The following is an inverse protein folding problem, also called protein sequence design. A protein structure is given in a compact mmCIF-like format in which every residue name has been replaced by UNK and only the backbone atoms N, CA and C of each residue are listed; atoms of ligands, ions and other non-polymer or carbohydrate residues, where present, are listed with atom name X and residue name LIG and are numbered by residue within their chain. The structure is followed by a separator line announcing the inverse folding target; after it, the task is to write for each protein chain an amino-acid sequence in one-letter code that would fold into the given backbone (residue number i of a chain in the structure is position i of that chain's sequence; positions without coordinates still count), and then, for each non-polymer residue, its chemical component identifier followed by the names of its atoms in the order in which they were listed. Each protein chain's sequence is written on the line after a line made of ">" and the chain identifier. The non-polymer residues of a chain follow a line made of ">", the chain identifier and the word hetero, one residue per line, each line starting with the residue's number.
data_IF_925525500165
#
_entry.id   IF_925525500165
#
_cell.length_a   1.000
_cell.length_b   1.000
_cell.length_c   1.000
_cell.angle_alpha   90.00
_cell.angle_beta   90.00
_cell.angle_gamma   90.00
#
_symmetry.space_group_name_H-M   'P 1'
#
loop_
_entity.id
_entity.type
_entity.pdbx_description
1 polymer ?
#
# COMPACT_ATOMS: atom_id res chain seq x y z
N UNK A 1 -62.09 -59.78 3.46
CA UNK A 1 -61.21 -60.53 3.17
C UNK A 1 -61.65 -60.15 1.20
N UNK A 2 -60.31 -59.29 0.82
CA UNK A 2 -58.85 -59.24 0.91
C UNK A 2 -58.73 -57.57 0.29
N UNK A 3 -58.06 -56.58 1.14
CA UNK A 3 -57.62 -55.13 0.46
C UNK A 3 -56.73 -55.22 -0.50
N UNK A 4 -56.60 -54.17 -1.44
CA UNK A 4 -55.72 -53.57 -2.27
C UNK A 4 -55.56 -52.91 -2.84
N UNK A 5 -55.50 -51.29 -1.55
CA UNK A 5 -55.24 -50.37 -2.02
C UNK A 5 -53.55 -50.32 -2.49
N UNK A 6 -53.30 -49.79 -4.49
CA UNK A 6 -52.44 -49.43 -4.97
C UNK A 6 -51.94 -48.06 -4.48
N UNK A 7 -51.63 -47.80 -3.42
CA UNK A 7 -51.00 -46.73 -2.91
C UNK A 7 -49.53 -46.25 -3.78
N UNK A 8 -49.60 -45.96 -4.95
CA UNK A 8 -48.88 -45.49 -5.91
C UNK A 8 -47.74 -44.63 -5.08
N UNK A 9 -47.07 -44.58 -4.96
CA UNK A 9 -45.53 -44.15 -4.08
C UNK A 9 -45.36 -42.89 -4.85
N UNK A 10 -45.57 -42.21 -4.47
CA UNK A 10 -44.95 -40.42 -5.13
C UNK A 10 -44.15 -39.94 -4.16
N UNK A 11 -43.00 -40.48 -4.50
CA UNK A 11 -42.18 -40.44 -3.21
C UNK A 11 -40.39 -40.35 -4.21
N UNK A 12 -40.74 -40.27 -5.72
CA UNK A 12 -39.60 -39.82 -7.06
C UNK A 12 -38.68 -38.38 -6.96
N UNK A 13 -39.33 -37.19 -5.83
CA UNK A 13 -39.09 -36.16 -6.77
C UNK A 13 -38.64 -35.03 -5.70
N UNK A 14 -37.67 -35.63 -4.55
CA UNK A 14 -37.30 -35.06 -3.49
C UNK A 14 -35.84 -35.84 -3.21
N UNK A 15 -34.91 -36.10 -4.84
CA UNK A 15 -33.82 -35.79 -4.78
C UNK A 15 -33.14 -34.90 -5.88
N UNK A 16 -33.54 -33.99 -4.94
CA UNK A 16 -32.81 -32.61 -5.77
C UNK A 16 -31.88 -32.43 -5.01
N UNK A 17 -30.07 -32.90 -5.89
CA UNK A 17 -28.89 -32.79 -5.47
C UNK A 17 -28.73 -31.86 -4.24
N UNK A 18 -28.35 -31.97 -2.97
CA UNK A 18 -28.30 -30.79 -2.45
C UNK A 18 -27.43 -29.99 -3.31
N UNK A 19 -27.51 -28.92 -3.47
CA UNK A 19 -26.75 -27.94 -3.99
C UNK A 19 -25.71 -27.59 -2.22
N UNK A 20 -24.87 -28.61 -1.96
CA UNK A 20 -24.10 -27.97 -1.65
C UNK A 20 -23.21 -27.32 -1.50
N UNK A 21 -23.76 -25.91 -1.59
CA UNK A 21 -23.31 -24.55 -1.32
C UNK A 21 -21.85 -24.45 -0.47
N UNK A 22 -20.43 -25.06 -0.95
CA UNK A 22 -19.70 -24.77 0.08
C UNK A 22 -19.68 -23.35 0.19
N UNK A 23 -19.63 -23.33 1.38
CA UNK A 23 -19.36 -21.59 2.02
C UNK A 23 -17.86 -21.68 2.03
N UNK A 24 -17.81 -20.52 0.87
CA UNK A 24 -16.19 -19.59 1.42
C UNK A 24 -15.64 -20.07 3.08
N UNK A 25 -14.38 -20.29 3.28
CA UNK A 25 -14.01 -20.03 4.78
C UNK A 25 -14.01 -19.44 5.50
N UNK A 26 -14.39 -19.58 6.49
CA UNK A 26 -14.59 -18.17 7.32
C UNK A 26 -13.32 -17.27 7.95
N UNK A 27 -12.09 -17.35 7.25
CA UNK A 27 -11.05 -16.59 7.16
C UNK A 27 -11.32 -15.45 5.88
N UNK A 28 -11.61 -15.76 5.20
CA UNK A 28 -11.73 -15.49 3.80
C UNK A 28 -13.14 -14.22 4.28
N UNK A 29 -13.80 -15.04 4.62
CA UNK A 29 -15.22 -14.21 4.56
C UNK A 29 -14.78 -13.30 5.75
N UNK A 30 -14.06 -13.37 6.85
CA UNK A 30 -13.72 -12.27 8.01
C UNK A 30 -12.82 -11.53 7.32
N UNK A 31 -12.02 -11.39 6.14
CA UNK A 31 -11.07 -10.35 5.27
C UNK A 31 -12.36 -9.37 4.58
N UNK A 32 -13.28 -9.47 4.16
CA UNK A 32 -14.11 -8.63 3.55
C UNK A 32 -14.25 -7.26 4.15
N UNK A 33 -14.88 -7.47 5.67
CA UNK A 33 -15.18 -6.23 5.71
C UNK A 33 -14.08 -5.48 6.01
N UNK A 34 -12.77 -5.63 6.52
CA UNK A 34 -11.51 -5.00 6.32
C UNK A 34 -11.50 -4.34 5.29
N UNK A 35 -11.44 -5.22 4.06
CA UNK A 35 -10.57 -4.57 2.65
C UNK A 35 -12.20 -3.69 2.59
N UNK A 36 -13.25 -3.20 2.71
CA UNK A 36 -13.76 -2.24 2.46
C UNK A 36 -13.99 -1.19 3.27
N UNK A 37 -13.25 -1.17 4.44
CA UNK A 37 -13.04 -0.64 5.32
C UNK A 37 -11.94 0.35 5.09
N UNK A 38 -10.65 -0.44 4.49
CA UNK A 38 -9.28 0.28 4.50
C UNK A 38 -9.39 0.91 2.74
N UNK A 39 -10.43 0.29 2.30
CA UNK A 39 -10.47 0.99 0.62
C UNK A 39 -11.30 2.28 0.85
N UNK A 40 -12.14 2.50 1.97
CA UNK A 40 -12.92 3.59 2.26
C UNK A 40 -11.56 4.74 2.69
N UNK A 41 -10.99 4.39 3.73
CA UNK A 41 -10.32 4.70 4.60
C UNK A 41 -8.99 5.53 3.85
N UNK A 42 -8.40 4.85 2.56
CA UNK A 42 -7.60 5.10 2.22
C UNK A 42 -8.11 5.98 0.96
N UNK A 43 -8.99 5.85 0.41
CA UNK A 43 -9.95 7.11 -0.10
C UNK A 43 -9.72 6.76 -1.82
N UNK A 44 -9.97 5.35 -1.70
CA UNK A 44 -10.18 4.99 -3.08
C UNK A 44 -10.84 5.19 -4.17
N UNK A 45 -10.69 5.35 -5.44
CA UNK A 45 -11.61 5.54 -6.72
C UNK A 45 -12.20 4.31 -7.62
N UNK A 46 -10.83 3.84 -7.97
CA UNK A 46 -11.36 2.64 -8.28
C UNK A 46 -10.41 1.52 -7.74
N UNK A 47 -10.68 0.45 -8.03
CA UNK A 47 -10.20 -0.92 -7.78
C UNK A 47 -10.26 -1.65 -9.04
N UNK A 48 -8.99 -2.52 -8.78
CA UNK A 48 -8.74 -3.88 -9.30
C UNK A 48 -8.88 -4.70 -8.20
N UNK A 49 -9.75 -5.93 -8.36
CA UNK A 49 -10.07 -7.23 -7.19
C UNK A 49 -9.07 -8.51 -8.35
N UNK A 50 -7.88 -9.10 -7.94
CA UNK A 50 -7.31 -9.85 -8.15
C UNK A 50 -7.38 -11.50 -7.67
N UNK A 51 -8.06 -11.99 -8.12
CA UNK A 51 -8.30 -13.76 -7.20
C UNK A 51 -7.48 -15.01 -8.01
N UNK A 52 -6.37 -14.92 -8.13
CA UNK A 52 -5.47 -15.76 -8.94
C UNK A 52 -6.00 -17.32 -8.49
N UNK A 53 -6.47 -17.58 -7.31
CA UNK A 53 -6.89 -18.56 -6.26
C UNK A 53 -8.07 -18.55 -5.47
N UNK A 54 -9.22 -18.35 -5.90
CA UNK A 54 -10.33 -18.00 -5.47
C UNK A 54 -10.80 -19.67 -5.76
N UNK A 55 -11.58 -20.21 -4.60
CA UNK A 55 -12.01 -21.25 -4.55
C UNK A 55 -13.26 -20.99 -4.91
N UNK A 56 -14.03 -22.36 -6.07
CA UNK A 56 -15.39 -21.84 -6.88
C UNK A 56 -16.23 -21.15 -5.81
N UNK A 57 -16.70 -21.62 -4.42
CA UNK A 57 -17.28 -21.21 -3.28
C UNK A 57 -16.87 -20.12 -3.20
N UNK A 58 -15.84 -19.33 -3.14
CA UNK A 58 -15.90 -18.22 -2.34
C UNK A 58 -16.26 -17.06 -3.37
N UNK A 59 -16.38 -17.53 -5.17
CA UNK A 59 -16.81 -16.53 -5.96
C UNK A 59 -18.01 -15.81 -5.53
N UNK A 60 -19.06 -16.25 -5.02
CA UNK A 60 -20.01 -15.35 -4.16
C UNK A 60 -20.17 -13.93 -3.05
N UNK A 61 -18.61 -14.19 -2.42
CA UNK A 61 -18.02 -13.33 -1.51
C UNK A 61 -17.17 -12.16 -2.46
N UNK A 62 -16.86 -12.97 -3.37
CA UNK A 62 -16.07 -11.87 -4.04
C UNK A 62 -17.02 -10.95 -5.04
N UNK A 63 -18.08 -11.50 -5.54
CA UNK A 63 -19.52 -10.61 -5.96
C UNK A 63 -19.47 -9.31 -5.03
N UNK A 64 -19.91 -9.84 -3.72
CA UNK A 64 -20.22 -8.97 -2.62
C UNK A 64 -19.52 -8.49 -2.26
N UNK A 65 -17.98 -7.88 -2.37
CA UNK A 65 -16.87 -7.52 -2.10
C UNK A 65 -17.35 -6.14 -3.46
N UNK A 66 -17.28 -6.44 -4.78
CA UNK A 66 -16.97 -5.91 -5.52
C UNK A 66 -18.77 -5.08 -5.55
N UNK A 67 -19.78 -5.32 -5.53
CA UNK A 67 -21.02 -4.53 -5.03
C UNK A 67 -20.91 -3.33 -3.89
N UNK A 68 -20.30 -4.01 -2.80
CA UNK A 68 -20.23 -3.06 -1.56
C UNK A 68 -19.46 -1.94 -2.05
N UNK A 69 -18.17 -2.59 -2.84
CA UNK A 69 -17.21 -0.92 -3.15
C UNK A 69 -18.13 -0.25 -4.12
N UNK A 70 -18.47 -0.28 -4.97
CA UNK A 70 -19.36 0.19 -6.14
C UNK A 70 -20.51 0.86 -5.20
N UNK A 71 -21.27 0.54 -4.70
CA UNK A 71 -22.14 0.98 -3.34
C UNK A 71 -21.69 2.30 -2.82
N UNK A 72 -20.10 2.27 -2.41
CA UNK A 72 -19.66 3.41 -1.74
C UNK A 72 -18.76 4.00 -3.16
N UNK A 73 -19.05 4.22 -4.14
CA UNK A 73 -18.52 4.92 -5.06
C UNK A 73 -17.06 4.77 -5.30
N UNK A 74 -16.53 3.35 -5.11
CA UNK A 74 -15.12 2.81 -5.65
C UNK A 74 -15.48 1.66 -6.99
N UNK A 75 -15.17 2.43 -8.04
CA UNK A 75 -15.37 1.62 -9.62
C UNK A 75 -14.71 0.49 -9.37
N UNK A 76 -15.39 -0.83 -9.50
CA UNK A 76 -14.39 -1.80 -9.24
C UNK A 76 -14.07 -2.66 -10.59
N UNK A 77 -13.44 -3.38 -11.07
CA UNK A 77 -13.05 -4.44 -12.03
C UNK A 77 -12.50 -5.60 -11.52
N UNK A 78 -12.64 -6.56 -11.79
CA UNK A 78 -12.23 -8.21 -11.62
C UNK A 78 -11.79 -8.78 -12.31
N UNK A 79 -10.69 -9.09 -12.36
CA UNK A 79 -9.36 -9.37 -13.19
C UNK A 79 -9.15 -8.95 -14.07
N UNK A 80 -9.50 -7.82 -14.51
CA UNK A 80 -8.98 -7.12 -15.68
C UNK A 80 -7.75 -6.90 -15.85
N UNK A 81 -6.61 -7.47 -16.93
CA UNK A 81 -5.72 -7.09 -17.38
C UNK A 81 -5.32 -6.23 -18.32
N UNK A 82 -6.51 -5.24 -18.50
CA UNK A 82 -6.00 -3.84 -18.94
C UNK A 82 -5.84 -2.85 -18.50
N UNK A 83 -4.41 -2.13 -19.35
CA UNK A 83 -3.70 -0.55 -18.25
C UNK A 83 -4.85 0.70 -17.92
N UNK A 84 -5.06 1.12 -16.74
CA UNK A 84 -6.19 1.66 -15.94
C UNK A 84 -6.40 2.95 -17.05
N UNK A 85 -7.31 3.73 -17.03
CA UNK A 85 -7.26 5.03 -18.68
C UNK A 85 -7.13 5.87 -16.84
N UNK A 86 -7.15 5.99 -16.11
CA UNK A 86 -7.23 6.70 -14.81
C UNK A 86 -5.74 6.37 -13.60
N UNK A 87 -4.93 7.15 -13.62
CA UNK A 87 -3.68 6.36 -12.52
C UNK A 87 -4.40 7.05 -11.41
N UNK A 88 -4.83 7.69 -11.14
CA UNK A 88 -5.16 8.37 -9.57
C UNK A 88 -5.95 7.99 -8.75
N UNK A 89 -5.49 7.53 -7.28
CA UNK A 89 -6.01 6.67 -6.49
C UNK A 89 -6.79 5.34 -6.44
N UNK A 90 -6.07 4.64 -7.86
CA UNK A 90 -6.45 3.04 -7.93
C UNK A 90 -5.45 2.46 -6.81
N UNK A 91 -6.81 1.47 -6.51
CA UNK A 91 -6.55 0.27 -5.54
C UNK A 91 -6.02 -0.95 -5.86
N UNK A 92 -5.42 -2.33 -6.20
CA UNK A 92 -5.30 -3.10 -6.52
C UNK A 92 -5.61 -4.11 -5.36
N UNK A 93 -6.39 -4.97 -5.11
CA UNK A 93 -6.51 -5.72 -4.19
C UNK A 93 -6.00 -7.54 -4.45
N UNK A 94 -5.77 -8.06 -3.94
CA UNK A 94 -5.42 -9.31 -4.49
C UNK A 94 -5.90 -10.43 -3.13
N UNK A 95 -6.45 -11.39 -3.34
CA UNK A 95 -6.92 -12.19 -2.51
C UNK A 95 -6.05 -13.72 -2.56
N UNK A 96 -5.66 -13.84 -1.85
CA UNK A 96 -4.60 -15.16 -1.42
C UNK A 96 -5.55 -16.00 -0.86
N UNK A 97 -6.35 -16.92 -0.88
CA UNK A 97 -6.84 -17.61 0.35
C UNK A 97 -6.58 -19.15 0.20
N UNK A 98 -5.78 -19.27 -0.70
CA UNK A 98 -5.05 -20.85 -1.13
C UNK A 98 -3.29 -20.77 -1.18
N UNK A 99 -2.79 -20.02 -0.50
CA UNK A 99 -1.03 -20.35 -0.76
C UNK A 99 -0.73 -20.94 -0.38
N UNK A 100 -0.77 -22.47 -1.37
CA UNK A 100 0.28 -23.90 -1.22
C UNK A 100 1.66 -23.49 -1.91
N UNK A 101 2.26 -24.54 -2.02
CA UNK A 101 3.30 -24.75 -2.87
C UNK A 101 3.15 -24.29 -4.47
N UNK A 102 2.20 -25.15 -4.64
CA UNK A 102 1.88 -25.18 -6.43
C UNK A 102 1.13 -24.02 -6.75
N UNK A 103 1.02 -22.91 -5.62
CA UNK A 103 -0.19 -21.59 -5.97
C UNK A 103 0.45 -20.49 -6.06
N UNK A 104 2.05 -20.31 -5.03
CA UNK A 104 2.66 -19.63 -5.35
C UNK A 104 3.51 -19.24 -6.77
N UNK A 105 3.48 -19.89 -7.69
CA UNK A 105 3.60 -20.15 -9.23
C UNK A 105 2.69 -19.11 -10.15
N UNK A 106 1.37 -19.31 -10.05
CA UNK A 106 -0.08 -18.20 -10.01
C UNK A 106 0.27 -17.09 -9.78
N UNK A 107 0.78 -16.77 -8.65
CA UNK A 107 1.02 -15.28 -7.89
C UNK A 107 2.00 -14.67 -8.06
N UNK A 108 3.42 -15.44 -8.36
CA UNK A 108 4.65 -15.14 -9.32
C UNK A 108 3.95 -14.36 -10.13
N UNK A 109 3.76 -15.24 -11.34
CA UNK A 109 3.06 -15.18 -12.51
C UNK A 109 2.06 -13.91 -12.65
N UNK A 110 1.65 -13.71 -11.76
CA UNK A 110 0.52 -12.47 -11.23
C UNK A 110 1.28 -10.72 -11.00
N UNK A 111 2.09 -10.81 -9.92
CA UNK A 111 3.29 -9.79 -9.62
C UNK A 111 4.08 -9.81 -11.08
N UNK A 112 4.63 -10.64 -12.07
CA UNK A 112 5.31 -10.19 -13.00
C UNK A 112 4.30 -9.34 -13.83
N UNK A 113 3.31 -9.95 -13.91
CA UNK A 113 2.53 -9.57 -15.29
C UNK A 113 1.81 -8.10 -14.42
N UNK A 114 1.73 -7.80 -13.26
CA UNK A 114 1.16 -6.40 -12.58
C UNK A 114 2.73 -5.43 -13.29
N UNK A 115 4.05 -6.12 -13.05
CA UNK A 115 5.25 -5.64 -13.38
C UNK A 115 4.69 -4.89 -14.78
N UNK A 116 5.02 -5.82 -15.48
CA UNK A 116 4.72 -5.34 -17.07
C UNK A 116 3.82 -4.25 -17.50
N UNK A 117 2.94 -4.01 -16.99
CA UNK A 117 1.65 -3.59 -16.79
C UNK A 117 1.87 -2.32 -16.52
N UNK A 118 3.05 -1.93 -15.79
CA UNK A 118 3.87 -0.94 -15.25
C UNK A 118 2.66 -0.81 -13.38
N UNK A 119 2.38 -1.35 -13.39
CA UNK A 119 1.09 -1.51 -12.09
C UNK A 119 1.41 -1.26 -10.57
N UNK A 120 3.41 -1.44 -10.49
CA UNK A 120 3.93 -1.71 -9.30
C UNK A 120 4.54 0.17 -9.20
N UNK A 121 4.21 1.07 -9.24
CA UNK A 121 4.32 2.51 -9.48
C UNK A 121 3.63 2.73 -7.77
N UNK A 122 4.09 4.20 -7.64
CA UNK A 122 3.85 4.93 -6.33
C UNK A 122 2.39 5.44 -6.69
N UNK A 123 1.49 5.21 -7.54
CA UNK A 123 0.37 5.48 -8.26
C UNK A 123 -0.74 4.53 -7.65
N UNK A 124 0.08 3.39 -7.56
CA UNK A 124 -0.98 2.20 -6.79
C UNK A 124 -1.20 1.80 -5.59
N UNK A 125 -1.70 1.75 -5.15
CA UNK A 125 -1.92 1.37 -3.72
C UNK A 125 -2.53 -0.34 -3.45
N UNK A 126 -1.46 -1.16 -2.83
CA UNK A 126 -1.92 -2.62 -3.17
C UNK A 126 -2.03 -3.31 -1.94
N UNK A 127 -3.51 -4.16 -1.67
CA UNK A 127 -3.94 -4.46 -1.01
C UNK A 127 -3.68 -6.37 -0.98
N UNK A 128 -2.86 -7.21 -0.16
CA UNK A 128 -2.82 -8.45 -0.76
C UNK A 128 -3.29 -8.73 1.14
N UNK A 129 -4.72 -10.17 0.93
CA UNK A 129 -4.76 -10.92 2.10
C UNK A 129 -4.75 -11.65 1.95
N UNK A 130 -3.99 -12.38 2.82
CA UNK A 130 -3.74 -14.03 3.18
C UNK A 130 -4.98 -14.51 3.36
N UNK A 131 -4.91 -15.50 4.26
CA UNK A 131 -5.46 -17.08 4.85
C UNK A 131 -5.95 -16.35 6.52
N UNK A 132 -4.06 -17.24 6.44
CA UNK A 132 -3.71 -17.33 7.94
C UNK A 132 -2.35 -16.55 7.87
N UNK A 133 -2.16 -15.98 9.81
CA UNK A 133 -0.63 -15.82 9.95
C UNK A 133 0.25 -16.50 9.61
N UNK A 134 0.49 -18.09 9.52
CA UNK A 134 0.88 -18.38 8.91
C UNK A 134 1.51 -18.60 7.83
N UNK A 135 1.06 -17.81 6.62
CA UNK A 135 0.81 -17.91 5.19
C UNK A 135 2.32 -16.39 5.57
N UNK A 136 2.62 -15.60 6.57
CA UNK A 136 3.74 -14.97 6.51
C UNK A 136 4.82 -15.13 5.77
N UNK A 137 5.42 -16.08 6.10
CA UNK A 137 6.55 -16.98 5.30
C UNK A 137 6.39 -16.63 4.08
N UNK A 138 5.66 -17.55 3.45
CA UNK A 138 5.27 -17.63 2.44
C UNK A 138 5.30 -16.16 1.36
N UNK A 139 4.60 -15.75 1.99
CA UNK A 139 4.27 -14.16 0.87
C UNK A 139 5.41 -13.63 1.11
N UNK A 140 6.29 -13.54 2.17
CA UNK A 140 7.59 -13.16 2.70
C UNK A 140 8.91 -13.51 1.15
N UNK A 141 8.67 -14.74 1.48
CA UNK A 141 9.43 -15.35 0.31
C UNK A 141 8.91 -14.85 -1.11
N UNK A 142 7.51 -14.62 -1.16
CA UNK A 142 7.51 -14.03 -2.97
C UNK A 142 8.06 -13.25 -2.94
N UNK A 143 7.08 -11.43 -2.16
CA UNK A 143 7.61 -10.24 -2.15
C UNK A 143 9.43 -10.52 -2.24
N UNK A 144 9.63 -11.36 -1.73
CA UNK A 144 11.34 -11.07 -1.17
C UNK A 144 11.89 -11.36 -3.02
N UNK A 145 11.39 -12.55 -3.46
CA UNK A 145 11.76 -12.70 -4.66
C UNK A 145 11.74 -11.45 -5.92
N UNK A 146 10.69 -11.26 -5.58
CA UNK A 146 9.92 -10.50 -6.75
C UNK A 146 10.56 -8.97 -6.83
N UNK A 147 10.95 -8.21 -7.67
CA UNK A 147 11.26 -7.32 -8.50
C UNK A 147 10.48 -5.61 -7.70
N UNK A 148 9.92 -5.79 -6.57
CA UNK A 148 9.07 -4.74 -5.97
C UNK A 148 9.88 -3.54 -5.84
N UNK A 149 9.46 -2.23 -6.34
CA UNK A 149 10.04 -1.02 -6.18
C UNK A 149 10.20 -0.29 -4.83
N UNK A 150 10.87 0.61 -4.76
CA UNK A 150 10.70 1.07 -3.44
C UNK A 150 9.56 2.06 -3.22
N UNK A 151 9.16 2.75 -4.01
CA UNK A 151 7.89 3.50 -4.48
C UNK A 151 6.77 2.95 -4.20
N UNK A 152 6.44 1.53 -4.24
CA UNK A 152 4.73 1.15 -4.12
C UNK A 152 4.39 0.85 -2.81
N UNK A 153 3.38 1.19 -2.49
CA UNK A 153 2.30 0.96 -1.41
C UNK A 153 2.07 -0.68 -1.11
N UNK A 154 2.35 -1.31 -0.58
CA UNK A 154 1.99 -2.63 -0.68
C UNK A 154 1.52 -3.07 1.41
N UNK A 155 0.37 -3.23 1.40
CA UNK A 155 0.05 -3.40 2.76
C UNK A 155 -0.42 -5.03 2.98
N UNK A 156 -0.39 -5.55 3.18
CA UNK A 156 -0.62 -7.36 3.27
C UNK A 156 -0.84 -7.43 4.99
N UNK A 157 -2.56 -7.85 4.63
CA UNK A 157 -2.86 -8.33 5.69
C UNK A 157 -3.05 -10.48 6.53
N UNK A 158 -2.86 -10.76 7.27
CA UNK A 158 -2.55 -11.57 8.03
C UNK A 158 -3.82 -11.64 9.37
N UNK A 159 -5.00 -12.92 8.70
CA UNK A 159 -5.73 -12.77 9.61
C UNK A 159 -5.15 -14.33 11.12
N UNK A 160 -5.44 -13.49 11.64
CA UNK A 160 -5.31 -14.65 13.05
C UNK A 160 -6.06 -15.76 12.84
N UNK A 161 -5.85 -17.38 13.39
CA UNK A 161 -6.51 -18.34 13.92
C UNK A 161 -7.71 -18.18 14.29
N UNK A 162 -7.67 -17.15 15.47
CA UNK A 162 -8.46 -16.85 16.49
C UNK A 162 -9.70 -15.85 15.45
N UNK A 163 -9.69 -15.40 14.60
CA UNK A 163 -10.56 -14.16 14.30
C UNK A 163 -11.93 -15.37 14.28
N UNK A 164 -13.00 -15.15 14.71
CA UNK A 164 -14.13 -15.03 14.88
C UNK A 164 -14.86 -15.19 13.22
N UNK A 165 -15.10 -16.52 12.64
CA UNK A 165 -15.99 -16.32 11.79
C UNK A 165 -16.95 -15.33 11.73
N UNK A 166 -16.82 -14.22 11.87
CA UNK A 166 -18.44 -13.37 11.83
C UNK A 166 -19.69 -13.63 11.42
N UNK A 167 -20.65 -14.29 12.25
CA UNK A 167 -21.97 -14.09 11.64
C UNK A 167 -22.17 -13.17 10.75
N UNK A 168 -21.74 -13.44 9.36
CA UNK A 168 -22.03 -12.62 8.35
C UNK A 168 -23.76 -12.96 8.06
N UNK A 169 -24.71 -12.32 8.80
CA UNK A 169 -26.07 -12.23 8.74
C UNK A 169 -25.87 -10.98 7.51
N UNK A 170 -26.35 -11.73 6.29
CA UNK A 170 -26.45 -11.17 5.24
C UNK A 170 -26.10 -10.11 4.66
N UNK A 171 -25.08 -8.98 5.45
CA UNK A 171 -24.90 -7.73 5.95
C UNK A 171 -23.56 -7.39 5.56
N UNK A 172 -23.05 -7.69 4.45
CA UNK A 172 -21.37 -6.99 4.59
C UNK A 172 -21.33 -5.51 4.33
N UNK A 173 -22.20 -5.03 3.03
CA UNK A 173 -22.71 -3.69 3.10
C UNK A 173 -23.78 -3.31 3.74
N UNK A 174 -24.98 -3.86 4.63
CA UNK A 174 -26.15 -3.64 5.04
C UNK A 174 -26.14 -3.33 6.33
N UNK A 175 -25.04 -4.01 7.32
CA UNK A 175 -25.03 -3.92 8.46
C UNK A 175 -23.69 -3.58 9.14
N UNK A 176 -22.21 -3.88 8.81
CA UNK A 176 -21.14 -3.56 9.11
C UNK A 176 -21.02 -2.17 9.72
N UNK A 177 -21.77 -1.14 8.80
CA UNK A 177 -22.57 0.10 8.95
C UNK A 177 -23.61 0.28 9.86
N UNK A 178 -23.33 -0.27 11.16
CA UNK A 178 -24.06 0.64 12.31
C UNK A 178 -24.75 2.05 12.02
N UNK A 179 -25.68 2.58 11.03
CA UNK A 179 -26.01 3.84 10.99
C UNK A 179 -26.84 4.31 12.59
N UNK A 180 -25.73 4.58 13.03
CA UNK A 180 -26.39 5.26 14.52
C UNK A 180 -27.74 6.10 14.00
N UNK A 181 -28.85 5.33 14.12
CA UNK A 181 -30.21 6.29 14.70
C UNK A 181 -30.11 6.92 15.69
N UNK A 182 -29.88 8.48 15.58
CA UNK A 182 -29.76 9.10 16.52
C UNK A 182 -29.36 8.88 17.67
N UNK A 183 -27.82 8.78 18.31
CA UNK A 183 -27.17 9.35 19.15
C UNK A 183 -27.05 11.00 19.29
N UNK A 184 -28.61 11.02 19.82
CA UNK A 184 -28.90 12.64 20.67
C UNK A 184 -27.69 12.46 21.73
N UNK A 185 -26.43 13.52 22.00
CA UNK A 185 -26.00 13.24 22.76
C UNK A 185 -27.04 14.01 24.06
N UNK A 186 -27.19 13.77 25.12
CA UNK A 186 -27.99 13.54 26.41
C UNK A 186 -27.15 14.44 27.01
N UNK A 187 -26.48 15.33 26.74
CA UNK A 187 -25.11 16.09 27.10
C UNK A 187 -25.10 17.28 26.36
N UNK A 188 -25.12 18.82 27.63
CA UNK A 188 -25.23 20.18 26.90
C UNK A 188 -24.32 20.40 25.88
N UNK A 189 -24.87 20.68 24.72
CA UNK A 189 -23.58 21.30 23.78
C UNK A 189 -22.35 22.36 23.80
N UNK A 190 -23.05 22.81 25.17
CA UNK A 190 -21.70 24.05 25.63
C UNK A 190 -21.00 23.09 26.67
N UNK A 191 -21.01 22.50 26.75
CA UNK A 191 -19.69 21.74 27.76
C UNK A 191 -18.31 21.27 27.29
N UNK A 192 -18.50 20.99 26.37
CA UNK A 192 -17.02 20.57 25.58
C UNK A 192 -16.19 21.15 25.15
N UNK A 193 -16.67 23.09 24.98
CA UNK A 193 -15.64 24.01 24.89
C UNK A 193 -14.56 24.22 26.14
N UNK A 194 -14.48 23.84 27.01
CA UNK A 194 -13.83 24.10 28.18
C UNK A 194 -13.15 22.72 28.59
N UNK A 195 -12.83 21.79 28.24
CA UNK A 195 -11.60 20.80 28.16
C UNK A 195 -10.53 21.10 26.93
N UNK A 196 -10.65 22.09 26.41
CA UNK A 196 -9.46 21.99 24.85
C UNK A 196 -8.04 22.70 25.46
N UNK A 197 -7.90 23.59 26.86
CA UNK A 197 -6.77 23.92 27.48
C UNK A 197 -5.70 23.59 27.47
N UNK A 198 -5.41 22.07 26.73
CA UNK A 198 -4.35 21.77 26.93
C UNK A 198 -3.66 21.03 25.72
N UNK A 199 -3.94 21.76 24.84
CA UNK A 199 -3.14 21.57 23.28
C UNK A 199 -2.75 22.79 23.02
N UNK A 200 -1.79 23.37 23.80
CA UNK A 200 -1.30 25.06 23.54
C UNK A 200 0.12 24.87 22.44
N UNK A 201 0.25 23.68 21.49
CA UNK A 201 1.04 23.96 20.77
C UNK A 201 0.95 23.22 19.20
N UNK A 202 -0.53 22.71 18.77
CA UNK A 202 -0.86 22.73 17.70
C UNK A 202 -0.48 23.70 16.78
N UNK A 203 0.13 23.88 16.05
CA UNK A 203 0.46 24.86 14.95
C UNK A 203 0.08 24.95 13.96
N UNK A 204 -0.23 26.44 13.72
CA UNK A 204 -1.46 26.53 12.73
C UNK A 204 -0.95 26.15 11.45
N UNK A 205 -1.38 25.22 10.67
CA UNK A 205 -1.64 24.72 9.37
C UNK A 205 -2.67 25.14 8.79
N UNK A 206 -3.01 26.50 8.16
CA UNK A 206 -3.55 27.17 7.23
C UNK A 206 -3.72 26.33 6.37
N UNK A 207 -4.86 25.03 5.88
CA UNK A 207 -5.50 24.92 4.94
C UNK A 207 -5.31 25.47 3.58
N UNK A 208 -4.90 24.99 2.34
CA UNK A 208 -5.57 25.75 1.25
C UNK A 208 -6.68 26.25 0.93
N UNK A 209 -7.09 26.94 0.05
CA UNK A 209 -8.85 27.44 -0.65
C UNK A 209 -8.94 26.05 -0.85
N UNK A 210 -8.03 25.62 -2.02
CA UNK A 210 -8.55 24.57 -3.05
C UNK A 210 -8.77 23.29 -2.13
N UNK A 211 -7.71 22.81 -1.04
CA UNK A 211 -8.36 22.06 -0.15
C UNK A 211 -9.34 21.57 0.50
N UNK A 212 -10.19 22.80 0.81
CA UNK A 212 -11.47 22.91 1.31
C UNK A 212 -12.16 22.93 0.42
N UNK A 213 -12.72 23.19 -0.52
CA UNK A 213 -13.78 23.23 -1.72
C UNK A 213 -13.50 21.96 -2.75
N UNK A 214 -12.35 21.28 -3.05
CA UNK A 214 -13.09 20.57 -4.31
C UNK A 214 -13.49 19.30 -3.93
N UNK A 215 -13.64 18.92 -2.45
CA UNK A 215 -14.80 17.92 -2.53
C UNK A 215 -16.34 18.14 -2.19
N UNK A 216 -16.73 19.45 -2.32
CA UNK A 216 -17.82 19.99 -1.99
C UNK A 216 -18.70 19.77 -2.68
N UNK A 217 -18.26 20.32 -4.09
CA UNK A 217 -19.19 21.11 -5.33
C UNK A 217 -19.68 19.84 -5.73
N UNK A 218 -19.44 18.53 -6.51
CA UNK A 218 -20.06 17.20 -6.79
C UNK A 218 -21.51 17.03 -5.83
N UNK A 219 -22.67 17.50 -6.60
CA UNK A 219 -23.82 16.70 -6.44
C UNK A 219 -23.84 15.49 -5.87
N UNK A 220 -23.44 14.55 -6.72
CA UNK A 220 -23.76 12.77 -6.93
C UNK A 220 -22.78 12.80 -5.43
N UNK A 221 -22.02 13.08 -5.18
CA UNK A 221 -21.22 12.81 -3.90
C UNK A 221 -21.64 12.88 -2.23
N UNK A 222 -22.51 14.35 -2.48
CA UNK A 222 -23.56 14.73 -1.17
C UNK A 222 -24.35 13.27 -0.47
N UNK A 223 -24.42 12.26 -1.54
CA UNK A 223 -25.82 11.25 -1.22
C UNK A 223 -24.92 10.36 -0.48
N UNK A 224 -23.84 9.92 -0.74
CA UNK A 224 -22.79 8.62 -0.27
C UNK A 224 -22.37 8.92 0.99
N UNK A 225 -22.78 9.92 1.85
CA UNK A 225 -21.66 9.71 2.99
C UNK A 225 -22.87 10.00 4.38
N UNK A 226 -23.52 9.27 4.40
CA UNK A 226 -24.36 9.68 5.77
C UNK A 226 -23.43 8.24 7.03
N UNK A 227 -22.58 8.10 7.13
CA UNK A 227 -21.91 8.08 8.25
C UNK A 227 -20.45 8.49 7.98
N UNK A 228 -19.85 9.07 8.26
CA UNK A 228 -18.64 10.30 8.16
C UNK A 228 -17.54 9.57 8.71
N UNK A 229 -17.49 8.96 9.84
CA UNK A 229 -16.70 8.88 11.05
C UNK A 229 -16.46 7.79 11.48
N UNK A 230 -15.22 7.09 11.91
CA UNK A 230 -14.59 6.49 12.53
C UNK A 230 -14.15 7.11 14.27
N UNK A 231 -13.57 6.31 15.22
CA UNK A 231 -13.08 6.82 16.67
C UNK A 231 -12.21 6.16 16.50
N UNK A 232 -10.84 6.97 16.55
CA UNK A 232 -9.75 7.43 16.74
C UNK A 232 -9.14 7.78 18.18
N UNK A 233 -8.53 6.76 19.29
CA UNK A 233 -8.29 7.46 20.79
C UNK A 233 -9.55 8.08 20.74
N UNK A 234 -10.96 7.56 20.71
CA UNK A 234 -11.49 8.41 21.52
C UNK A 234 -12.38 9.53 20.89
N UNK A 235 -11.55 10.14 20.04
CA UNK A 235 -12.12 11.17 19.08
C UNK A 235 -12.65 10.61 17.91
N UNK A 236 -13.69 10.89 17.33
CA UNK A 236 -14.79 11.04 15.90
C UNK A 236 -13.97 11.60 14.75
N UNK A 237 -13.13 10.45 14.47
CA UNK A 237 -12.63 11.37 12.84
C UNK A 237 -13.37 11.10 11.43
N UNK A 238 -13.46 12.12 10.23
CA UNK A 238 -13.58 11.85 9.52
C UNK A 238 -12.91 10.27 8.44
N UNK A 239 -13.82 9.43 8.54
CA UNK A 239 -13.38 7.99 7.53
C UNK A 239 -12.72 8.27 6.26
N UNK A 240 -13.23 9.14 5.23
CA UNK A 240 -12.69 10.00 3.93
C UNK A 240 -11.86 11.04 4.09
N UNK A 241 -11.33 11.20 5.28
CA UNK A 241 -9.65 12.16 5.74
C UNK A 241 -8.57 11.12 6.49
N UNK A 242 -8.94 10.11 7.05
CA UNK A 242 -8.07 9.33 8.26
C UNK A 242 -6.98 8.73 7.54
N UNK A 243 -7.12 8.23 6.41
CA UNK A 243 -5.85 7.64 5.48
C UNK A 243 -5.02 8.15 4.86
N UNK A 244 -5.47 9.53 4.51
CA UNK A 244 -4.53 10.46 3.67
C UNK A 244 -3.46 11.50 4.13
N UNK A 245 -4.07 11.43 5.49
CA UNK A 245 -2.92 12.58 6.15
C UNK A 245 -1.64 11.69 7.16
N UNK A 246 -0.92 11.88 6.70
CA UNK A 246 0.85 11.28 7.18
C UNK A 246 1.41 12.14 7.95
N UNK A 247 1.29 11.94 8.65
CA UNK A 247 2.14 12.91 9.98
C UNK A 247 4.02 12.52 9.99
N UNK A 248 4.11 13.52 9.34
CA UNK A 248 6.06 13.71 8.73
C UNK A 248 6.40 14.06 10.11
N UNK A 249 6.27 14.15 11.00
CA UNK A 249 6.77 13.92 12.49
C UNK A 249 7.02 12.94 13.17
N UNK A 250 6.31 11.57 12.43
CA UNK A 250 6.45 10.01 13.23
C UNK A 250 7.61 9.71 12.18
N UNK A 251 8.62 8.60 13.77
CA UNK A 251 9.38 8.05 13.02
C UNK A 251 9.35 7.08 11.86
N UNK A 252 10.47 7.07 11.17
CA UNK A 252 10.07 5.94 9.75
C UNK A 252 10.68 4.55 10.60
N UNK A 253 10.04 4.01 11.11
CA UNK A 253 10.61 2.54 11.74
C UNK A 253 10.07 1.69 11.17
N UNK A 254 11.21 0.84 11.03
CA UNK A 254 10.99 -0.39 9.90
C UNK A 254 11.65 -1.48 10.38
N UNK A 255 11.84 -2.99 10.29
CA UNK A 255 12.28 -3.62 10.53
C UNK A 255 12.64 -4.86 9.63
N UNK A 256 13.95 -5.27 9.61
CA UNK A 256 14.23 -6.28 8.79
C UNK A 256 13.36 -7.39 8.61
N UNK A 257 12.59 -7.90 7.16
CA UNK A 257 11.78 -9.14 7.47
C UNK A 257 12.35 -10.08 8.19
N UNK A 258 13.31 -10.44 8.07
CA UNK A 258 14.41 -11.21 9.00
C UNK A 258 14.42 -11.61 9.96
N UNK A 259 14.19 -10.36 10.79
CA UNK A 259 13.71 -10.19 11.99
C UNK A 259 12.70 -9.99 12.48
N UNK A 260 11.99 -9.99 11.78
CA UNK A 260 10.40 -9.59 12.33
C UNK A 260 9.67 -10.87 12.37
N UNK A 261 8.98 -10.49 13.28
CA UNK A 261 8.32 -11.66 13.26
C UNK A 261 6.24 -11.12 14.40
N UNK A 262 5.42 -11.46 13.85
CA UNK A 262 4.09 -11.22 14.36
C UNK A 262 3.62 -11.69 15.45
N UNK A 263 4.44 -12.47 15.88
CA UNK A 263 4.13 -13.02 17.05
C UNK A 263 5.34 -12.48 18.04
N UNK A 264 6.30 -11.66 17.73
CA UNK A 264 7.59 -11.75 18.92
C UNK A 264 7.22 -9.58 19.25
N UNK A 265 6.13 -9.26 18.20
CA UNK A 265 5.57 -7.97 18.62
C UNK A 265 4.91 -7.28 19.72
N UNK A 266 4.65 -8.55 20.55
CA UNK A 266 3.87 -8.09 21.92
C UNK A 266 4.82 -6.93 23.05
N UNK A 267 5.88 -6.25 22.61
CA UNK A 267 6.48 -4.82 23.18
C UNK A 267 5.39 -3.46 22.65
N UNK A 268 4.95 -3.87 21.46
CA UNK A 268 3.86 -2.32 21.21
C UNK A 268 2.45 -2.51 22.12
N UNK A 269 2.45 -3.56 22.71
CA UNK A 269 1.29 -3.91 23.72
C UNK A 269 1.20 -3.30 24.52
N UNK A 270 2.14 -2.60 24.99
CA UNK A 270 2.01 -1.34 25.94
C UNK A 270 0.84 -0.56 25.66
N UNK A 271 0.35 -0.03 24.93
CA UNK A 271 -0.60 0.65 24.50
C UNK A 271 -1.84 -0.28 24.34
N UNK A 272 -1.74 -1.29 24.20
CA UNK A 272 -3.29 -2.37 23.93
C UNK A 272 -2.99 -3.55 25.13
N UNK A 273 -4.46 -2.78 25.65
CA UNK A 273 -4.14 -3.81 26.78
C UNK A 273 -4.28 -4.91 26.93
N UNK A 274 -3.45 -5.71 28.02
CA UNK A 274 -3.51 -7.57 28.21
C UNK A 274 -4.85 -8.25 27.24
N UNK A 275 -5.68 -7.64 27.16
CA UNK A 275 -7.17 -8.52 27.29
C UNK A 275 -7.05 -8.93 25.65
N UNK A 276 -6.40 -8.40 24.92
CA UNK A 276 -6.22 -8.55 22.98
C UNK A 276 -5.97 -10.06 22.43
N UNK A 277 -5.28 -10.75 23.25
CA UNK A 277 -4.57 -12.02 22.65
C UNK A 277 -6.02 -12.61 22.34
N UNK A 278 -7.31 -12.80 23.76
CA UNK A 278 -8.53 -13.62 23.34
C UNK A 278 -9.34 -13.29 22.32
N UNK A 279 -8.88 -12.13 21.55
CA UNK A 279 -10.33 -11.72 21.13
C UNK A 279 -10.48 -11.66 19.49
N UNK A 280 -8.65 -11.80 18.87
CA UNK A 280 -8.24 -12.40 17.60
C UNK A 280 -8.54 -11.20 16.81
N UNK A 281 -8.09 -10.82 15.64
CA UNK A 281 -7.88 -10.07 14.76
C UNK A 281 -7.34 -10.11 13.24
N UNK A 282 -7.31 -9.01 12.78
CA UNK A 282 -6.64 -8.66 10.94
C UNK A 282 -5.08 -8.03 11.33
N UNK A 283 -3.99 -8.41 10.95
CA UNK A 283 -2.83 -7.71 11.37
C UNK A 283 -2.69 -7.19 9.84
N UNK A 284 -2.56 -6.11 10.04
CA UNK A 284 -2.02 -5.24 8.53
C UNK A 284 -0.43 -5.10 8.97
N UNK A 285 0.23 -5.59 7.51
CA UNK A 285 1.71 -5.41 7.62
C UNK A 285 2.13 -3.80 6.53
N UNK A 286 2.89 -3.53 6.49
CA UNK A 286 3.38 -2.31 5.08
C UNK A 286 4.46 -2.96 4.89
N UNK A 287 4.71 -3.49 3.26
CA UNK A 287 6.07 -3.83 2.97
C UNK A 287 7.14 -3.04 2.26
N UNK A 288 7.81 -2.78 1.91
CA UNK A 288 8.32 -2.01 0.88
C UNK A 288 10.01 -2.48 0.47
N UNK A 289 10.90 -2.58 -0.71
CA UNK A 289 12.39 -2.57 -0.51
C UNK A 289 12.85 -1.47 -0.83
N UNK A 290 14.25 -0.89 -0.44
CA UNK A 290 15.02 -0.04 -0.51
C UNK A 290 15.51 -0.10 -2.11
N UNK A 291 15.38 -1.05 -2.65
CA UNK A 291 15.35 -1.63 -4.05
C UNK A 291 15.04 -2.55 -4.45
N UNK A 292 14.70 -3.16 -5.63
CA UNK A 292 14.11 -4.49 -6.41
C UNK A 292 14.79 -5.64 -5.98
N UNK A 293 16.11 -5.15 -5.13
CA UNK A 293 17.08 -6.60 -4.76
C UNK A 293 17.68 -6.25 -4.05
N UNK A 294 17.05 -5.18 -2.70
CA UNK A 294 17.43 -5.23 -1.97
C UNK A 294 16.95 -6.41 -0.72
N UNK A 295 16.92 -5.83 0.64
CA UNK A 295 16.12 -6.06 2.11
C UNK A 295 14.63 -5.88 1.84
N UNK A 296 14.02 -7.09 1.97
CA UNK A 296 12.69 -6.19 2.63
C UNK A 296 12.46 -6.51 3.87
N UNK A 297 11.86 -4.79 3.51
CA UNK A 297 11.78 -4.16 5.42
C UNK A 297 9.73 -4.28 5.29
N UNK A 298 9.60 -4.71 6.54
CA UNK A 298 8.13 -4.84 7.24
C UNK A 298 8.07 -3.50 8.07
N UNK A 299 6.79 -2.83 8.23
CA UNK A 299 6.40 -2.56 9.21
C UNK A 299 5.02 -2.78 10.15
N UNK A 300 4.60 -3.03 11.26
CA UNK A 300 3.08 -3.37 11.46
C UNK A 300 2.13 -2.51 11.53
N UNK A 301 1.30 -1.84 11.02
CA UNK A 301 0.47 -0.79 10.77
C UNK A 301 -0.86 -1.05 11.93
N UNK A 302 -1.13 -2.00 12.57
CA UNK A 302 -2.07 -2.37 13.82
C UNK A 302 -2.56 -3.82 13.31
N UNK A 303 -3.78 -3.83 14.10
CA UNK A 303 -4.54 -5.02 14.36
C UNK A 303 -5.90 -3.94 13.86
N UNK A 304 -6.75 -4.49 12.84
CA UNK A 304 -8.02 -4.18 12.87
C UNK A 304 -9.17 -5.17 13.27
N UNK A 305 -10.04 -5.16 13.74
CA UNK A 305 -10.94 -5.77 14.16
C UNK A 305 -12.32 -5.01 14.07
N UNK A 306 -13.75 -6.24 13.99
CA UNK A 306 -14.72 -5.00 13.89
C UNK A 306 -15.33 -3.92 14.40
N UNK A 307 -15.06 -4.58 16.25
CA UNK A 307 -15.51 -3.62 16.74
C UNK A 307 -14.93 -1.75 16.91
N UNK A 308 -13.72 -2.36 16.39
CA UNK A 308 -12.40 -1.05 16.35
C UNK A 308 -12.27 -0.38 15.29
N UNK A 309 -12.70 -1.08 14.48
CA UNK A 309 -12.51 -0.53 12.98
C UNK A 309 -10.87 -0.21 12.24
N UNK A 310 -10.94 0.90 11.84
CA UNK A 310 -9.60 0.84 11.72
C UNK A 310 -8.96 2.14 12.47
N UNK A 311 -9.19 2.72 13.51
CA UNK A 311 -8.84 3.28 15.31
C UNK A 311 -7.95 2.89 15.41
N UNK A 312 -7.10 1.10 14.99
CA UNK A 312 -5.78 0.93 15.77
C UNK A 312 -5.11 0.94 14.74
N UNK A 313 -5.27 0.92 13.30
CA UNK A 313 -4.35 0.87 11.87
C UNK A 313 -4.21 2.23 11.99
N UNK A 314 -2.19 2.18 12.22
CA UNK A 314 -1.62 3.20 11.40
C UNK A 314 -1.75 3.49 9.83
N UNK A 315 -1.35 4.88 9.39
CA UNK A 315 -1.30 5.48 8.05
C UNK A 315 -0.42 4.33 7.74
N UNK A 316 -0.13 4.13 6.78
CA UNK A 316 0.61 3.31 5.57
C UNK A 316 2.07 4.59 5.35
N UNK A 317 3.56 4.13 5.69
CA UNK A 317 3.99 5.34 5.06
C UNK A 317 4.46 5.67 4.10
N UNK A 318 4.02 6.89 3.57
CA UNK A 318 4.27 7.55 1.80
C UNK A 318 5.66 7.28 1.30
N UNK A 319 5.64 6.91 0.18
CA UNK A 319 6.79 7.18 -0.42
C UNK A 319 8.20 8.70 0.17
N UNK A 320 7.79 9.66 0.11
CA UNK A 320 8.56 10.68 0.34
C UNK A 320 8.68 10.54 2.37
N UNK A 321 8.08 9.87 2.66
CA UNK A 321 8.53 9.67 3.90
C UNK A 321 9.57 8.51 4.66
N UNK A 322 9.84 7.70 3.55
CA UNK A 322 10.81 6.18 3.27
C UNK A 322 12.25 7.04 3.05
N UNK A 323 13.29 6.05 3.73
CA UNK A 323 14.84 6.33 3.39
C UNK A 323 15.03 4.96 3.13
N UNK A 324 16.79 5.18 3.04
CA UNK A 324 17.47 4.02 2.23
C UNK A 324 17.92 2.99 3.61
N UNK A 325 17.13 3.39 5.00
CA UNK A 325 17.61 2.85 5.72
C UNK A 325 19.00 2.17 6.33
N UNK A 326 20.16 3.09 5.97
CA UNK A 326 21.33 2.78 5.89
C UNK A 326 21.81 1.59 4.83
N UNK A 327 21.19 1.10 3.67
CA UNK A 327 21.71 0.96 2.69
C UNK A 327 23.16 1.84 2.12
N UNK A 328 23.34 1.09 1.50
CA UNK A 328 24.67 1.52 -0.01
C UNK A 328 23.73 2.55 -0.63
N UNK A 329 24.49 3.79 -0.81
CA UNK A 329 23.94 4.25 -2.38
C UNK A 329 24.99 4.51 -3.42
N UNK A 330 24.95 3.65 -4.57
CA UNK A 330 26.08 3.87 -5.64
C UNK A 330 25.85 4.84 -6.37
N UNK A 331 26.99 5.97 -6.13
CA UNK A 331 27.03 7.48 -6.84
C UNK A 331 27.96 6.77 -7.82
N UNK A 332 27.45 7.22 -9.11
CA UNK A 332 28.31 7.83 -10.34
C UNK A 332 29.08 8.99 -10.55
N UNK A 333 30.17 9.01 -10.58
CA UNK A 333 30.89 10.21 -11.40
C UNK A 333 31.84 9.83 -12.08
N UNK A 334 32.18 11.02 -13.00
CA UNK A 334 32.97 11.33 -13.69
C UNK A 334 34.74 11.31 -13.27
N UNK A 335 35.30 11.04 -13.72
CA UNK A 335 37.38 11.00 -13.09
C UNK A 335 37.49 12.12 -13.90
N UNK A 336 37.62 13.38 -12.81
CA UNK A 336 38.07 14.83 -13.26
C UNK A 336 39.38 14.16 -13.84
N UNK A 337 40.13 13.66 -14.83
CA UNK A 337 41.79 13.06 -15.18
C UNK A 337 42.19 14.92 -14.65
N UNK A 338 43.05 14.74 -13.65
CA UNK A 338 44.11 15.37 -13.02
C UNK A 338 45.56 14.88 -14.34
N UNK A 339 45.26 14.83 -15.26
CA UNK A 339 46.42 14.71 -16.12
C UNK A 339 47.22 16.02 -15.85
N UNK A 340 48.16 16.55 -15.06
CA UNK A 340 49.09 17.14 -14.80
C UNK A 340 49.50 18.24 -16.32
N UNK A 341 48.65 18.65 -17.07
CA UNK A 341 49.24 19.79 -17.94
C UNK A 341 47.81 20.87 -17.90
N UNK A 342 48.05 21.56 -16.63
CA UNK A 342 47.74 22.72 -16.19
C UNK A 342 48.08 23.45 -17.81
N UNK A 343 46.82 23.93 -18.67
CA UNK A 343 46.01 24.57 -20.00
C UNK A 343 45.98 26.09 -19.03
N UNK A 344 47.05 26.96 -19.02
CA UNK A 344 46.54 28.22 -18.40
C UNK A 344 45.95 28.98 -19.57
N UNK A 345 44.33 28.32 -19.23
CA UNK A 345 43.47 29.56 -19.85
C UNK A 345 41.81 27.96 -18.92
N UNK A 346 41.36 28.53 -18.36
CA UNK A 346 39.86 28.42 -18.49
C UNK A 346 39.72 28.64 -16.35
N UNK A 347 38.95 29.92 -15.66
CA UNK A 347 38.39 30.10 -15.29
C UNK A 347 37.16 29.18 -15.04
N UNK A 348 37.28 27.32 -14.76
CA UNK A 348 36.22 26.72 -15.33
C UNK A 348 36.08 26.00 -13.22
N UNK A 349 35.58 26.28 -12.23
CA UNK A 349 35.30 25.96 -11.01
C UNK A 349 35.20 24.54 -11.01
N UNK A 350 36.34 23.92 -10.51
CA UNK A 350 36.42 22.62 -9.60
C UNK A 350 35.10 22.12 -8.82
N UNK A 351 34.18 21.71 -9.64
CA UNK A 351 32.93 21.12 -9.44
C UNK A 351 33.27 19.61 -7.96
N UNK A 352 33.81 19.37 -7.95
CA UNK A 352 33.39 18.23 -6.54
C UNK A 352 33.03 19.18 -5.23
N UNK A 353 33.47 20.26 -4.77
CA UNK A 353 33.33 20.72 -3.69
C UNK A 353 31.38 20.93 -3.22
N UNK A 354 30.96 21.23 -4.62
CA UNK A 354 29.32 21.68 -4.73
C UNK A 354 28.75 20.24 -4.88
N UNK A 355 29.54 19.08 -5.65
CA UNK A 355 28.82 17.81 -5.74
C UNK A 355 28.75 16.82 -4.76
N UNK A 356 29.66 17.32 -3.97
CA UNK A 356 30.41 16.55 -2.24
C UNK A 356 29.48 16.96 -1.29
N UNK A 357 28.77 18.11 -1.25
CA UNK A 357 27.88 18.88 -0.55
C UNK A 357 26.68 18.29 -1.19
N UNK A 358 26.03 18.40 -1.85
CA UNK A 358 24.60 17.90 -2.43
C UNK A 358 24.87 16.57 -2.57
N UNK A 359 26.16 15.47 -2.70
CA UNK A 359 25.97 14.44 -1.84
C UNK A 359 25.53 13.86 -0.26
N UNK A 360 26.35 14.75 0.40
CA UNK A 360 26.30 14.43 1.99
C UNK A 360 24.95 14.86 2.16
N UNK A 361 24.34 15.93 1.65
CA UNK A 361 22.81 16.27 1.45
C UNK A 361 21.84 15.06 1.59
N UNK A 362 22.03 14.48 0.32
CA UNK A 362 21.43 13.35 -0.16
C UNK A 362 21.65 12.10 0.92
N UNK A 363 23.04 12.08 1.55
CA UNK A 363 23.47 10.98 2.20
C UNK A 363 22.84 10.49 3.42
N UNK A 364 22.60 12.17 4.29
CA UNK A 364 22.00 12.74 5.55
C UNK A 364 20.60 12.61 5.54
N UNK A 365 19.82 13.01 4.23
CA UNK A 365 18.15 13.19 4.46
C UNK A 365 18.07 11.60 3.87
N UNK A 366 18.46 11.00 2.93
CA UNK A 366 18.24 9.56 2.53
C UNK A 366 18.70 8.79 3.54
N UNK A 367 19.06 8.58 4.70
CA UNK A 367 19.95 7.66 5.69
C UNK A 367 20.47 6.79 5.09
N UNK A 368 22.14 7.25 4.08
CA UNK A 368 22.08 5.91 3.49
C UNK A 368 23.52 6.24 3.45
N UNK A 369 24.70 5.36 3.15
CA UNK A 369 25.82 4.84 2.77
C UNK A 369 26.35 5.24 1.71
N UNK A 370 26.93 6.85 0.81
CA UNK A 370 27.37 6.78 -0.19
C UNK A 370 28.68 5.84 -0.48
N UNK A 371 28.80 5.00 -1.83
CA UNK A 371 29.56 4.51 -2.29
C UNK A 371 29.86 5.08 -3.86
N UNK A 372 31.25 5.34 -3.98
CA UNK A 372 31.35 6.23 -5.31
C UNK A 372 32.35 5.40 -6.25
N UNK A 373 31.38 5.38 -7.72
CA UNK A 373 32.26 3.98 -8.79
C UNK A 373 32.35 5.96 -9.66
N UNK A 374 33.50 5.65 -10.40
CA UNK A 374 33.91 6.12 -11.25
C UNK A 374 34.30 5.94 -12.43
N UNK A 375 33.70 6.70 -13.57
CA UNK A 375 33.46 6.25 -14.91
C UNK A 375 34.69 7.44 -15.59
N UNK A 376 35.32 6.83 -16.88
CA UNK A 376 35.95 7.83 -17.84
C UNK A 376 35.57 9.09 -18.35
N UNK A 377 34.03 8.72 -18.32
CA UNK A 377 33.30 9.61 -19.26
C UNK A 377 31.87 9.66 -18.81
N UNK A 378 31.04 11.07 -19.24
CA UNK A 378 29.97 10.90 -18.97
C UNK A 378 28.93 9.88 -19.61
N UNK A 379 29.45 9.37 -21.04
CA UNK A 379 28.62 9.10 -21.89
C UNK A 379 27.80 9.54 -22.98
N UNK A 380 27.12 8.80 -23.74
CA UNK A 380 26.17 9.33 -25.02
C UNK A 380 25.73 7.97 -25.34
N UNK A 381 24.30 8.74 -26.29
CA UNK A 381 23.25 7.77 -26.72
C UNK A 381 23.66 6.94 -28.10
N UNK A 382 23.92 5.98 -28.43
CA UNK A 382 24.47 5.06 -29.65
C UNK A 382 23.51 5.38 -30.96
N UNK A 383 23.93 5.18 -31.97
CA UNK A 383 22.95 4.96 -32.92
C UNK A 383 21.86 4.31 -32.98
N UNK A 384 22.35 3.06 -32.19
CA UNK A 384 21.10 1.69 -32.10
C UNK A 384 20.67 2.08 -30.33
N UNK A 385 21.06 3.27 -29.97
CA UNK A 385 20.20 3.51 -28.81
C UNK A 385 20.36 3.49 -27.86
N UNK A 386 21.45 2.76 -27.75
CA UNK A 386 21.59 2.34 -26.18
C UNK A 386 22.76 3.71 -25.68
N UNK A 387 22.74 3.32 -23.97
CA UNK A 387 23.59 4.84 -23.77
C UNK A 387 25.30 3.79 -22.97
N UNK A 388 26.19 4.84 -23.32
CA UNK A 388 27.46 4.18 -22.91
C UNK A 388 27.58 5.41 -21.23
N UNK A 389 29.08 4.83 -20.70
CA UNK A 389 29.35 5.71 -19.79
C UNK A 389 29.07 5.80 -18.48
N UNK A 390 28.97 6.73 -17.62
CA UNK A 390 28.15 7.12 -16.21
C UNK A 390 26.64 7.10 -16.41
N UNK A 391 26.25 7.74 -17.68
CA UNK A 391 25.21 7.58 -18.35
C UNK A 391 24.34 6.34 -18.77
N UNK A 392 25.28 5.63 -19.36
CA UNK A 392 24.88 4.02 -19.51
C UNK A 392 24.77 3.13 -17.99
N UNK A 393 25.32 3.50 -16.98
CA UNK A 393 26.02 2.80 -15.79
C UNK A 393 24.40 3.37 -15.08
N UNK A 394 23.81 4.11 -15.44
CA UNK A 394 22.59 4.64 -14.39
C UNK A 394 21.40 4.04 -15.29
N UNK A 395 21.23 3.66 -16.64
CA UNK A 395 20.45 3.33 -17.22
C UNK A 395 20.52 1.28 -16.68
N UNK A 396 21.89 0.73 -16.97
CA UNK A 396 21.83 -0.54 -16.51
C UNK A 396 21.55 -0.44 -14.78
N UNK A 397 21.01 0.17 -13.89
CA UNK A 397 21.04 0.07 -12.77
C UNK A 397 22.13 -0.14 -11.99
N UNK A 398 23.10 0.34 -12.69
CA UNK A 398 24.67 -0.34 -11.69
C UNK A 398 25.26 0.47 -11.15
N UNK A 399 24.80 2.08 -11.40
CA UNK A 399 24.86 3.48 -10.28
C UNK A 399 23.34 3.75 -9.80
N UNK A 400 22.66 3.91 -8.78
CA UNK A 400 21.80 4.40 -8.32
C UNK A 400 21.70 6.20 -8.62
N UNK A 401 22.25 7.15 -8.60
CA UNK A 401 22.39 8.26 -8.83
C UNK A 401 23.91 8.86 -9.71
N UNK A 402 23.87 9.37 -10.87
CA UNK A 402 24.51 10.16 -11.54
C UNK A 402 24.89 11.14 -11.58
N UNK A 403 25.68 11.89 -10.42
CA UNK A 403 26.39 13.00 -9.58
C UNK A 403 27.05 13.79 -10.66
N UNK A 404 26.94 14.08 -11.08
CA UNK A 404 28.01 15.24 -12.30
C UNK A 404 26.82 16.42 -13.21
N UNK A 405 27.70 17.55 -13.94
CA UNK A 405 27.39 18.28 -14.26
C UNK A 405 27.17 17.88 -15.71
N UNK A 406 25.68 17.51 -15.28
CA UNK A 406 24.96 17.18 -17.07
C UNK A 406 23.58 18.41 -17.25
N UNK A 407 23.90 18.43 -18.87
CA UNK A 407 23.10 19.28 -19.69
C UNK A 407 21.50 18.47 -19.57
N UNK A 408 20.61 19.30 -18.94
CA UNK A 408 18.84 18.29 -19.19
C UNK A 408 19.12 18.94 -20.97
N UNK A 409 18.93 17.89 -21.90
CA UNK A 409 17.98 18.00 -23.00
C UNK A 409 16.89 16.90 -23.23
N UNK A 410 16.33 17.45 -24.28
CA UNK A 410 15.05 16.38 -24.91
C UNK A 410 15.40 14.84 -24.30
N UNK A 411 16.52 14.80 -25.43
CA UNK A 411 16.82 13.08 -25.54
C UNK A 411 17.10 12.34 -23.76
N UNK A 412 17.17 12.87 -23.21
CA UNK A 412 17.78 12.52 -21.81
C UNK A 412 16.62 12.36 -20.82
N UNK A 413 15.69 13.13 -21.09
CA UNK A 413 14.53 13.39 -20.40
C UNK A 413 13.54 12.39 -20.74
N UNK A 414 13.90 11.87 -22.00
CA UNK A 414 12.70 10.29 -23.07
C UNK A 414 13.52 9.21 -21.89
N UNK A 415 14.95 8.94 -21.63
CA UNK A 415 15.34 8.14 -20.62
C UNK A 415 15.46 7.74 -19.38
N UNK A 416 15.26 9.12 -18.72
CA UNK A 416 16.03 9.55 -17.28
C UNK A 416 15.79 9.98 -17.25
N UNK A 417 15.36 10.57 -15.06
CA UNK A 417 14.74 11.59 -14.72
C UNK A 417 16.10 12.21 -14.40
N UNK A 418 15.84 13.91 -14.31
CA UNK A 418 16.60 14.49 -13.77
C UNK A 418 16.09 15.09 -12.41
N UNK A 419 16.43 15.51 -11.35
CA UNK A 419 15.96 16.02 -10.18
C UNK A 419 15.96 17.69 -10.64
N UNK A 420 15.71 18.68 -9.96
CA UNK A 420 15.94 20.12 -9.95
C UNK A 420 17.29 20.37 -10.70
N UNK A 421 17.08 21.57 -11.83
CA UNK A 421 17.64 22.45 -12.45
C UNK A 421 18.93 22.85 -11.39
N UNK A 422 20.37 22.75 -11.04
CA UNK A 422 21.29 22.98 -10.32
C UNK A 422 21.58 24.64 -10.80
N UNK A 423 22.27 24.33 -11.94
CA UNK A 423 22.34 25.58 -12.56
C UNK A 423 22.24 25.97 -13.27
N UNK A 424 21.57 27.08 -14.21
CA UNK A 424 21.62 27.18 -15.39
C UNK A 424 22.90 27.57 -16.35
N UNK A 425 22.58 26.61 -17.47
CA UNK A 425 23.75 27.22 -18.67
C UNK A 425 23.32 28.55 -19.21
N UNK A 426 24.33 30.09 -19.14
CA UNK A 426 23.36 31.00 -19.96
C UNK A 426 23.74 30.66 -21.66
#
# INVERSE_FOLDING_TARGET
>A
MIPGMCIITLYALFLIPGLIYGECPASMQATLPFMLEYAIWRGWHQAIVYTPHLEQDCKGSVTRLVKCLNLNGIAVSENSLSSPRIVTKLGIIIICPDLRRSTSEKFVKLIDKLQDLQMNTASYDWLLTARFDEDFKYINSILNATSIRFDQNIAVTYPSRNVKSFSLGRELCDGNFLYKRNYVPSGDPFSIQNRSRYCSYCGNGVKTFYDRFYYRTSERFKHLSNNRTYKHFGIVMPLYNSGLYYNYSRDFNMTDIMKFSVNRFKPLKKFVNENYEQQGGIYILQYFKVRSNSTLYVSLLGIWSQEESMSKVEIPYPVEARSFLGEELIVGRCNSSFDGTTSVDEDVPTSPALLDDVLYFLTMRLNTTPSLRYYNKLGFRTYEGSWTGLLGALIGNSVDVALEPVTAHSPRHQDMDFIFPVAETM
#
